data_IF_156337890647
#
_entry.id   IF_156337890647
#
_cell.length_a   1.000
_cell.length_b   1.000
_cell.length_c   1.000
_cell.angle_alpha   90.00
_cell.angle_beta   90.00
_cell.angle_gamma   90.00
#
_symmetry.space_group_name_H-M   'P 1'
#
loop_
_entity.id
_entity.type
_entity.pdbx_description
1 polymer ?
#
# COMPACT_ATOMS: atom_id res chain seq x y z
N UNK A 1 -15.32 0.91 -10.84
CA UNK A 1 -15.04 -0.14 -10.22
C UNK A 1 -15.21 -1.44 -10.60
N UNK A 2 -14.60 -2.40 -11.34
CA UNK A 2 -15.19 -3.71 -11.22
C UNK A 2 -15.41 -4.81 -10.44
N UNK A 3 -14.44 -4.68 -9.52
CA UNK A 3 -14.27 -5.55 -7.93
C UNK A 3 -14.84 -4.99 -6.87
N UNK A 4 -14.60 -5.73 -5.67
CA UNK A 4 -15.24 -5.08 -4.94
C UNK A 4 -14.43 -3.61 -3.58
N UNK A 5 -15.00 -3.28 -3.29
CA UNK A 5 -14.41 -1.88 -2.29
C UNK A 5 -15.08 -2.08 -1.26
N UNK A 6 -14.48 -2.60 -0.08
CA UNK A 6 -14.95 -2.88 1.51
C UNK A 6 -14.50 -1.61 2.59
N UNK A 7 -15.52 -0.83 2.78
CA UNK A 7 -15.21 0.11 3.63
C UNK A 7 -15.67 -0.52 5.53
N UNK A 8 -14.99 -0.59 5.81
CA UNK A 8 -15.17 -0.64 7.97
C UNK A 8 -15.45 0.63 8.71
N UNK A 9 -16.36 1.32 8.76
CA UNK A 9 -16.45 2.32 9.42
C UNK A 9 -16.08 3.62 8.56
N UNK A 10 -15.59 4.66 9.25
CA UNK A 10 -15.75 6.11 8.43
C UNK A 10 -14.03 6.00 7.79
N UNK A 11 -13.89 6.50 6.35
CA UNK A 11 -12.62 6.81 5.98
C UNK A 11 -12.76 8.03 5.07
N UNK A 12 -11.86 8.65 5.44
CA UNK A 12 -11.49 9.84 4.43
C UNK A 12 -10.99 9.86 2.80
N UNK A 13 -11.23 10.09 2.07
CA UNK A 13 -10.72 10.03 0.45
C UNK A 13 -10.67 11.50 -0.30
N UNK A 14 -9.33 11.66 -0.35
CA UNK A 14 -9.06 13.61 -0.38
C UNK A 14 -9.26 13.60 -2.44
N UNK A 15 -9.53 14.39 -2.60
CA UNK A 15 -10.05 14.88 -3.58
C UNK A 15 -8.74 14.46 -4.69
N UNK A 16 -9.46 14.36 -6.15
CA UNK A 16 -8.54 13.80 -6.98
C UNK A 16 -7.29 12.51 -6.96
N UNK A 17 -8.06 11.61 -6.03
CA UNK A 17 -7.47 9.95 -5.92
C UNK A 17 -8.39 9.17 -6.58
N UNK A 18 -7.64 8.67 -7.08
CA UNK A 18 -8.15 7.77 -8.16
C UNK A 18 -7.97 5.59 -7.59
N UNK A 19 -9.09 5.53 -7.34
CA UNK A 19 -8.82 4.05 -7.40
C UNK A 19 -9.75 2.93 -8.09
N UNK A 20 -8.98 1.96 -8.34
CA UNK A 20 -9.09 0.87 -9.93
C UNK A 20 -9.05 -0.55 -8.71
N UNK A 21 -10.24 -1.38 -9.06
CA UNK A 21 -10.35 -2.28 -8.52
C UNK A 21 -11.02 -3.14 -9.71
N UNK A 22 -10.11 -4.39 -10.19
CA UNK A 22 -10.28 -5.34 -11.40
C UNK A 22 -11.34 -6.41 -10.77
N UNK A 23 -11.76 -6.66 -11.77
CA UNK A 23 -12.99 -8.18 -11.90
C UNK A 23 -12.37 -9.12 -10.62
N UNK A 24 -13.17 -9.51 -9.62
CA UNK A 24 -12.91 -10.30 -9.03
C UNK A 24 -11.65 -10.05 -7.40
N UNK A 25 -11.14 -9.07 -7.79
CA UNK A 25 -10.31 -8.21 -6.78
C UNK A 25 -10.90 -7.85 -5.91
N UNK A 26 -10.48 -7.15 -4.55
CA UNK A 26 -11.16 -6.94 -3.33
C UNK A 26 -9.90 -6.18 -2.77
N UNK A 27 -10.69 -4.69 -2.48
CA UNK A 27 -9.70 -3.80 -1.84
C UNK A 27 -10.64 -3.28 -0.08
N UNK A 28 -10.04 -3.59 0.74
CA UNK A 28 -10.93 -3.94 1.88
C UNK A 28 -9.93 -2.70 2.87
N UNK A 29 -10.48 -1.66 3.43
CA UNK A 29 -9.54 -0.75 4.45
C UNK A 29 -10.65 -0.20 5.49
N UNK A 30 -9.82 -0.13 6.53
CA UNK A 30 -10.25 -0.35 8.09
C UNK A 30 -10.80 0.95 8.85
N UNK A 31 -11.50 1.01 9.67
CA UNK A 31 -12.11 2.69 10.01
C UNK A 31 -10.86 3.42 10.35
N UNK A 32 -11.28 4.73 10.37
CA UNK A 32 -10.61 5.74 10.40
C UNK A 32 -9.01 6.13 9.70
N UNK A 33 -9.32 5.54 9.36
CA UNK A 33 -7.77 5.59 7.69
C UNK A 33 -8.38 6.46 6.99
N UNK A 34 -7.66 7.27 6.28
CA UNK A 34 -7.61 8.81 5.40
C UNK A 34 -6.54 8.14 4.45
N UNK A 35 -6.97 8.77 3.16
CA UNK A 35 -6.00 8.45 2.06
C UNK A 35 -5.88 10.30 1.92
N UNK A 36 -4.90 10.94 2.24
CA UNK A 36 -4.56 12.31 1.10
C UNK A 36 -5.03 12.34 -0.15
N UNK A 37 -5.07 13.94 -0.84
CA UNK A 37 -5.57 13.93 -2.09
C UNK A 37 -4.13 13.21 -3.39
N UNK A 38 -4.75 12.66 -4.69
CA UNK A 38 -4.16 12.18 -5.65
C UNK A 38 -3.23 11.01 -5.26
N UNK A 39 -3.89 10.21 -4.36
CA UNK A 39 -3.71 9.07 -4.36
C UNK A 39 -4.31 8.54 -5.40
N UNK A 40 -2.94 7.50 -5.96
CA UNK A 40 -3.33 6.14 -6.99
C UNK A 40 -3.60 4.59 -6.81
N UNK A 41 -4.28 3.82 -6.75
CA UNK A 41 -4.40 2.37 -6.34
C UNK A 41 -5.15 2.06 -6.95
N UNK A 42 -4.19 0.74 -7.96
CA UNK A 42 -4.62 -0.32 -8.56
C UNK A 42 -4.60 -1.55 -8.69
N UNK A 43 -6.10 -2.36 -8.04
CA UNK A 43 -5.55 -3.61 -7.63
C UNK A 43 -6.74 -4.56 -8.64
N UNK A 44 -5.51 -5.79 -8.84
CA UNK A 44 -5.75 -6.59 -9.71
C UNK A 44 -5.73 -7.73 -8.89
N UNK A 45 -5.25 -7.87 -7.52
CA UNK A 45 -5.68 -8.76 -6.84
C UNK A 45 -5.88 -9.15 -5.63
N UNK A 46 -5.76 -7.98 -4.80
CA UNK A 46 -6.09 -7.34 -3.67
C UNK A 46 -5.59 -6.56 -2.73
N UNK A 47 -6.21 -5.33 -1.96
CA UNK A 47 -5.34 -4.39 -0.78
C UNK A 47 -6.05 -4.37 0.06
N UNK A 48 -5.76 -4.68 1.43
CA UNK A 48 -5.79 -4.30 2.33
C UNK A 48 -5.34 -3.56 3.33
N UNK A 49 -5.84 -2.89 3.66
CA UNK A 49 -5.35 -1.13 4.62
C UNK A 49 -5.63 -1.83 6.15
N UNK A 50 -5.49 -1.74 7.50
CA UNK A 50 -5.64 -2.16 8.24
C UNK A 50 -6.63 -0.70 8.87
N UNK A 51 -7.06 -0.19 10.68
CA UNK A 51 -7.27 0.87 11.03
C UNK A 51 -6.34 1.69 11.14
N UNK A 52 -6.84 3.08 10.96
CA UNK A 52 -6.14 4.16 11.79
C UNK A 52 -4.84 4.33 10.71
N UNK A 53 -4.74 4.11 9.42
CA UNK A 53 -4.04 4.51 8.64
C UNK A 53 -3.75 5.33 7.99
N UNK A 54 -2.44 6.30 7.98
CA UNK A 54 -2.34 7.77 7.32
C UNK A 54 -1.64 7.35 5.66
N UNK A 55 -2.59 7.89 4.80
CA UNK A 55 -2.10 7.97 3.42
C UNK A 55 -1.81 9.08 2.91
N UNK A 56 -0.29 9.45 2.92
CA UNK A 56 0.02 10.81 2.38
C UNK A 56 -0.48 11.02 0.90
N UNK A 57 -0.06 11.99 0.54
CA UNK A 57 -0.05 13.29 -0.83
C UNK A 57 0.71 12.38 -1.82
N UNK A 58 -0.10 11.95 -3.29
CA UNK A 58 0.15 11.68 -4.42
C UNK A 58 1.05 9.86 -4.09
N UNK A 59 0.28 9.24 -3.00
CA UNK A 59 0.97 7.89 -3.43
C UNK A 59 0.37 7.05 -4.16
N UNK A 60 1.48 6.39 -4.55
CA UNK A 60 1.06 4.90 -5.21
C UNK A 60 0.98 3.79 -4.54
N UNK A 61 0.24 3.14 -4.98
CA UNK A 61 0.04 1.45 -4.64
C UNK A 61 -0.42 0.36 -5.69
N UNK A 62 0.38 -0.04 -6.17
CA UNK A 62 0.23 -0.91 -7.24
C UNK A 62 0.74 -2.12 -7.10
N UNK A 63 -0.52 -3.33 -7.34
CA UNK A 63 -0.46 -4.64 -6.53
C UNK A 63 -0.14 -5.51 -8.18
N UNK A 64 -0.01 -4.84 -9.39
CA UNK A 64 0.23 -5.56 -10.49
C UNK A 64 1.27 -4.67 -11.62
N UNK A 65 2.16 -5.29 -12.41
CA UNK A 65 3.05 -4.80 -13.04
C UNK A 65 2.69 -4.38 -14.49
N UNK A 66 1.12 -4.46 -14.60
CA UNK A 66 0.38 -4.34 -15.93
C UNK A 66 1.06 -5.56 -17.01
N UNK A 67 2.31 -5.82 -16.81
CA UNK A 67 2.62 -6.67 -18.30
C UNK A 67 3.83 -8.06 -16.93
N UNK A 68 3.61 -9.27 -17.96
CA UNK A 68 3.95 -10.26 -17.40
C UNK A 68 5.69 -10.43 -17.82
N UNK A 69 6.75 -10.10 -17.64
CA UNK A 69 8.00 -10.36 -17.74
C UNK A 69 8.72 -11.68 -17.45
N UNK A 70 9.39 -12.47 -18.33
CA UNK A 70 9.86 -13.70 -17.97
C UNK A 70 11.74 -13.29 -17.67
N UNK A 71 12.33 -14.27 -17.20
CA UNK A 71 13.61 -14.52 -16.82
C UNK A 71 13.93 -15.88 -17.31
N UNK A 72 14.21 -15.96 -18.37
CA UNK A 72 14.88 -17.79 -18.90
C UNK A 72 12.88 -18.45 -18.85
N UNK A 73 12.59 -19.54 -18.54
CA UNK A 73 11.61 -20.14 -18.48
C UNK A 73 10.47 -19.65 -17.46
N UNK A 74 11.06 -19.14 -16.38
CA UNK A 74 10.35 -18.43 -15.22
C UNK A 74 9.74 -17.22 -15.73
N UNK A 75 8.27 -17.61 -15.75
CA UNK A 75 6.91 -16.75 -15.62
C UNK A 75 7.05 -15.89 -14.16
N UNK A 76 7.00 -14.87 -13.82
CA UNK A 76 7.01 -14.15 -12.75
C UNK A 76 5.37 -13.46 -12.90
N UNK A 77 4.81 -13.85 -11.22
CA UNK A 77 3.41 -13.30 -11.53
C UNK A 77 3.03 -11.97 -11.82
N UNK A 78 2.20 -11.87 -12.31
CA UNK A 78 1.75 -10.41 -13.01
C UNK A 78 1.57 -9.57 -11.36
N UNK A 79 0.78 -9.69 -10.24
CA UNK A 79 0.04 -9.47 -9.68
C UNK A 79 0.44 -10.00 -8.50
N UNK A 80 -0.17 -9.30 -6.87
CA UNK A 80 0.26 -10.11 -6.29
C UNK A 80 -0.43 -9.20 -5.01
N UNK A 81 -1.38 -9.45 -3.64
CA UNK A 81 -1.77 -8.51 -3.25
C UNK A 81 -0.83 -8.02 -2.41
N UNK A 82 -1.62 -6.36 -2.26
CA UNK A 82 -0.39 -5.51 -0.46
C UNK A 82 -1.55 -5.82 0.42
N UNK A 83 -0.89 -5.61 1.77
CA UNK A 83 -1.33 -5.70 3.10
C UNK A 83 -0.78 -4.02 4.05
N UNK A 84 -1.46 -3.24 4.21
CA UNK A 84 -1.02 -2.27 5.12
C UNK A 84 -1.50 -3.07 5.95
N UNK A 85 -0.83 -2.96 7.40
CA UNK A 85 -1.16 -3.38 8.41
C UNK A 85 -1.91 -2.30 9.41
N UNK A 86 -2.02 -2.62 11.28
CA UNK A 86 -2.44 -1.28 11.51
C UNK A 86 -2.42 -0.48 12.03
N UNK A 87 -2.89 1.25 11.69
CA UNK A 87 -1.67 2.47 12.64
C UNK A 87 -0.60 2.32 11.72
N UNK A 88 -0.57 2.07 10.23
CA UNK A 88 0.53 2.46 9.17
C UNK A 88 0.65 3.96 9.18
N UNK A 89 1.57 4.75 8.53
CA UNK A 89 1.69 5.92 8.09
C UNK A 89 2.31 6.23 6.58
N UNK A 90 1.84 6.32 5.79
CA UNK A 90 2.66 5.70 4.22
C UNK A 90 2.94 7.34 3.73
N UNK A 91 4.24 8.15 3.47
CA UNK A 91 4.50 9.49 3.54
C UNK A 91 4.43 9.72 1.89
N UNK A 92 4.28 11.27 1.72
CA UNK A 92 3.67 11.71 0.44
C UNK A 92 4.67 11.10 -0.74
N UNK A 93 4.36 10.86 -1.62
CA UNK A 93 5.07 10.26 -3.05
C UNK A 93 5.42 9.21 -2.91
N UNK A 94 5.26 8.00 -1.97
CA UNK A 94 5.69 7.04 -1.45
C UNK A 94 5.24 6.19 -2.49
N UNK A 95 5.82 4.57 -3.21
CA UNK A 95 5.18 4.37 -3.66
C UNK A 95 5.48 2.39 -2.74
N UNK A 96 4.37 1.54 -3.19
CA UNK A 96 4.39 0.08 -2.84
C UNK A 96 3.57 -0.59 -3.94
N UNK A 97 4.57 -1.73 -3.63
CA UNK A 97 4.60 -2.09 -5.13
C UNK A 97 3.84 -3.77 -5.28
N UNK A 98 3.25 -4.69 -5.34
CA UNK A 98 3.34 -5.94 -5.32
C UNK A 98 3.81 -6.93 -4.57
N UNK A 99 3.14 -7.78 -3.19
CA UNK A 99 2.98 -8.91 -3.16
C UNK A 99 4.09 -8.20 -1.55
N UNK A 100 3.65 -6.93 -1.47
CA UNK A 100 4.45 -5.96 -0.10
C UNK A 100 3.66 -5.86 0.97
N UNK A 101 3.88 -6.68 2.18
CA UNK A 101 3.14 -6.37 3.33
C UNK A 101 3.77 -5.75 4.76
N UNK A 102 3.32 -4.65 5.26
CA UNK A 102 3.96 -3.55 6.24
C UNK A 102 3.06 -3.92 6.91
N UNK A 103 4.11 -4.40 8.28
CA UNK A 103 3.14 -4.63 9.71
C UNK A 103 2.90 -3.24 10.44
N UNK A 104 2.47 -3.33 11.26
CA UNK A 104 1.52 -2.25 12.17
C UNK A 104 2.45 -1.15 12.53
N UNK A 105 2.15 -0.08 12.56
CA UNK A 105 2.86 1.12 13.42
C UNK A 105 3.80 1.16 12.70
N UNK A 106 4.16 0.88 11.42
CA UNK A 106 5.16 1.49 10.77
C UNK A 106 5.43 2.62 9.88
N UNK A 107 6.38 3.04 9.43
CA UNK A 107 5.89 4.77 8.83
C UNK A 107 6.85 4.77 7.46
N UNK A 108 6.46 4.71 6.33
CA UNK A 108 6.74 4.56 5.12
C UNK A 108 7.35 6.34 4.74
N UNK A 109 8.79 6.48 4.94
CA UNK A 109 9.03 7.69 4.39
C UNK A 109 8.46 8.44 3.32
N UNK A 110 8.53 9.70 3.02
CA UNK A 110 7.80 10.21 1.62
C UNK A 110 9.25 9.47 1.08
N UNK A 111 8.96 10.03 -0.34
CA UNK A 111 9.15 9.34 -1.78
C UNK A 111 9.80 7.80 -1.47
N UNK A 112 9.50 6.84 -0.57
CA UNK A 112 10.16 5.87 -0.22
C UNK A 112 9.45 5.04 -1.38
N UNK A 113 10.52 3.75 -2.07
CA UNK A 113 10.22 2.99 -2.78
C UNK A 113 9.98 1.74 -2.30
N UNK A 114 9.08 1.01 -1.86
CA UNK A 114 8.41 -0.50 -0.81
C UNK A 114 8.51 -1.27 -2.55
N UNK A 115 9.48 -2.45 -2.30
CA UNK A 115 9.61 -3.57 -3.14
C UNK A 115 9.65 -4.57 -2.24
N UNK A 116 9.55 -4.56 -0.78
CA UNK A 116 9.64 -6.01 -0.09
C UNK A 116 8.75 -5.86 1.47
N UNK A 117 8.56 -6.57 1.86
CA UNK A 117 7.64 -6.54 3.35
C UNK A 117 8.26 -6.52 4.02
N UNK A 118 7.68 -5.84 5.14
CA UNK A 118 8.52 -5.44 6.45
C UNK A 118 7.54 -6.01 7.75
N UNK A 119 8.06 -6.72 8.35
CA UNK A 119 6.99 -7.95 9.25
C UNK A 119 7.15 -7.61 10.55
N UNK A 120 8.39 -6.25 10.47
CA UNK A 120 8.71 -6.29 12.19
C UNK A 120 7.97 -4.48 12.60
N UNK A 121 7.08 -4.45 13.54
CA UNK A 121 6.28 -3.36 13.48
C UNK A 121 6.91 -1.87 13.88
N UNK A 122 6.13 -0.76 14.17
CA UNK A 122 7.17 0.17 14.47
C UNK A 122 8.09 0.74 13.96
N UNK A 123 8.43 0.46 12.81
CA UNK A 123 9.75 0.83 11.83
C UNK A 123 9.59 1.58 10.83
N UNK A 124 10.37 2.32 10.93
CA UNK A 124 10.68 3.56 10.26
C UNK A 124 11.64 2.62 8.16
N UNK A 125 10.44 2.97 7.37
CA UNK A 125 11.09 2.41 5.85
C UNK A 125 11.24 3.65 5.35
N UNK A 126 12.71 3.54 4.50
CA UNK A 126 13.06 4.91 3.81
C UNK A 126 13.94 3.85 2.72
N UNK A 127 14.13 5.01 1.46
CA UNK A 127 15.14 4.30 0.23
C UNK A 127 14.14 4.24 -0.62
N UNK A 128 15.21 3.49 -2.13
CA UNK A 128 14.38 3.63 -2.96
C UNK A 128 16.06 2.28 -3.51
N UNK A 129 15.74 0.91 -3.45
CA UNK A 129 14.71 0.20 -3.09
C UNK A 129 15.06 0.63 -1.23
N UNK A 130 13.39 0.70 -0.57
CA UNK A 130 13.00 1.03 0.71
C UNK A 130 13.80 -0.63 1.52
N UNK A 131 14.19 0.21 2.36
CA UNK A 131 14.64 -0.72 3.99
C UNK A 131 14.56 0.01 4.94
N UNK A 132 14.57 -1.17 6.55
CA UNK A 132 14.13 0.37 7.79
C UNK A 132 16.07 0.33 8.10
N UNK A 133 15.22 1.47 8.35
CA UNK A 133 16.63 2.38 8.46
C UNK A 133 15.94 3.03 10.62
N UNK A 134 15.10 2.69 10.91
CA UNK A 134 14.57 2.69 11.89
C UNK A 134 13.66 1.65 13.53
N UNK A 135 13.99 1.21 13.86
CA UNK A 135 13.36 0.50 14.69
C UNK A 135 12.43 1.19 15.98
N UNK A 136 11.62 0.59 16.48
CA UNK A 136 10.73 1.11 17.91
C UNK A 136 10.49 2.58 17.95
N UNK A 137 10.03 3.15 16.39
CA UNK A 137 9.49 4.40 16.71
C UNK A 137 7.77 4.21 16.98
N UNK A 138 7.35 5.44 17.26
CA UNK A 138 6.16 5.71 17.02
C UNK A 138 5.40 6.58 16.65
N UNK A 139 4.40 6.95 16.19
CA UNK A 139 3.73 8.19 15.02
C UNK A 139 1.85 8.54 15.82
N UNK A 140 1.82 9.33 15.80
CA UNK A 140 0.50 9.95 16.23
C UNK A 140 -0.15 10.83 15.05
#
# INVERSE_FOLDING_TARGET
MRGRLLIHGRIAVGVGSRIEVAPGAVMSVGEDSYFSPNVRIIVSSGFTVGRGCAIGWDVQILDDDQHVFRSGDRRRSRSAPIVLGDHVWVGSRAMIFKGVEIADGCVVASGAVVTRSVDEPNSLIAGNPASVVRRGIAWE
#
